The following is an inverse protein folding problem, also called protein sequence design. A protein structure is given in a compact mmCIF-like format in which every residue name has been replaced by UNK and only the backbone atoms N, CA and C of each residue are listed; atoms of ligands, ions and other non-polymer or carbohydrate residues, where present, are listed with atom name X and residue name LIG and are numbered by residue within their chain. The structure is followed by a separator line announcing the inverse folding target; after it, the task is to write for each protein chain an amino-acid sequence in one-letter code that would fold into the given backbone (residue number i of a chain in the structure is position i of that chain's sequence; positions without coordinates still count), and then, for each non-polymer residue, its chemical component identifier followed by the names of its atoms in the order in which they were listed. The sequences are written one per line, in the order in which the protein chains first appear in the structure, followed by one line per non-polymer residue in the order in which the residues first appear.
data_IF_045294037426
#
_entry.id   IF_045294037426
#
_cell.length_a   1.000
_cell.length_b   1.000
_cell.length_c   1.000
_cell.angle_alpha   90.00
_cell.angle_beta   90.00
_cell.angle_gamma   90.00
#
_symmetry.space_group_name_H-M   'P 1'
#
loop_
_entity.id
_entity.type
_entity.pdbx_description
1 polymer ?
#
# COMPACT_ATOMS: atom_id res chain seq x y z
N UNK A 1 -21.29 -24.76 2.05
CA UNK A 1 -21.51 -23.33 2.65
C UNK A 1 -19.55 -23.16 2.36
N UNK A 2 -19.36 -22.35 0.68
CA UNK A 2 -18.22 -21.67 0.44
C UNK A 2 -18.20 -20.65 1.74
N UNK A 3 -17.27 -20.86 2.64
CA UNK A 3 -16.82 -19.30 3.48
C UNK A 3 -16.43 -18.32 2.65
N UNK A 4 -16.83 -17.02 2.19
CA UNK A 4 -15.89 -16.37 1.13
C UNK A 4 -15.26 -15.51 2.04
N UNK A 5 -14.21 -15.78 1.78
CA UNK A 5 -12.58 -15.07 2.76
C UNK A 5 -12.38 -13.66 2.14
N UNK A 6 -12.54 -12.89 3.03
CA UNK A 6 -11.96 -11.37 2.87
C UNK A 6 -10.63 -11.22 2.13
N UNK A 7 -9.87 -12.36 1.86
CA UNK A 7 -8.92 -12.38 1.41
C UNK A 7 -8.91 -11.97 -0.14
N UNK A 8 -7.66 -10.80 -0.42
CA UNK A 8 -7.75 -10.39 -1.92
C UNK A 8 -7.60 -11.58 -3.01
N UNK A 9 -8.02 -11.43 -3.98
CA UNK A 9 -7.78 -12.98 -5.50
C UNK A 9 -8.42 -11.96 -6.39
N UNK A 10 -7.57 -12.52 -7.79
CA UNK A 10 -8.16 -11.88 -8.55
C UNK A 10 -9.45 -11.95 -9.63
N UNK A 11 -9.70 -10.74 -9.77
CA UNK A 11 -11.38 -10.67 -9.87
C UNK A 11 -11.47 -11.85 -12.03
N UNK A 12 -12.43 -12.18 -11.83
CA UNK A 12 -12.80 -12.63 -13.30
C UNK A 12 -13.50 -11.68 -14.21
N UNK A 13 -13.49 -11.95 -15.26
CA UNK A 13 -13.75 -10.78 -16.32
C UNK A 13 -15.15 -10.47 -16.30
N UNK A 14 -15.91 -11.20 -15.46
CA UNK A 14 -17.43 -11.62 -15.75
C UNK A 14 -17.96 -10.37 -14.49
N UNK A 15 -16.94 -10.14 -13.63
CA UNK A 15 -17.36 -9.51 -12.46
C UNK A 15 -17.65 -8.02 -12.43
N UNK A 16 -18.75 -7.00 -12.06
CA UNK A 16 -18.84 -6.11 -12.28
C UNK A 16 -17.68 -5.25 -11.51
N UNK A 17 -16.87 -5.70 -10.80
CA UNK A 17 -16.27 -4.72 -10.12
C UNK A 17 -14.19 -4.52 -11.35
N UNK A 18 -14.92 -5.82 -12.07
CA UNK A 18 -13.49 -5.97 -13.08
C UNK A 18 -13.73 -4.47 -14.29
N UNK A 19 -14.53 -3.78 -14.24
CA UNK A 19 -14.86 -2.62 -14.92
C UNK A 19 -14.08 -1.72 -14.18
N UNK A 20 -13.67 -1.70 -13.08
CA UNK A 20 -12.89 -1.04 -11.94
C UNK A 20 -10.94 -1.37 -12.58
N UNK A 21 -10.70 -2.44 -13.08
CA UNK A 21 -9.64 -2.64 -13.51
C UNK A 21 -9.35 -2.05 -14.63
N UNK A 22 -10.51 -1.96 -15.64
CA UNK A 22 -10.27 -1.72 -17.07
C UNK A 22 -10.13 -0.29 -16.92
N UNK A 23 -10.88 0.49 -16.50
CA UNK A 23 -10.50 2.21 -16.01
C UNK A 23 -9.76 2.89 -15.50
N UNK A 24 -9.29 1.74 -14.17
CA UNK A 24 -7.86 1.86 -13.91
C UNK A 24 -6.45 1.88 -15.10
N UNK A 25 -6.62 0.95 -16.10
CA UNK A 25 -5.46 0.47 -17.16
C UNK A 25 -6.06 1.35 -17.93
N UNK A 26 -7.01 2.51 -18.72
CA UNK A 26 -6.90 3.05 -19.49
C UNK A 26 -6.40 4.61 -18.48
N UNK A 27 -6.78 4.72 -17.63
CA UNK A 27 -6.24 6.37 -17.04
C UNK A 27 -4.79 5.98 -16.44
N UNK A 28 -4.04 5.21 -16.27
CA UNK A 28 -2.75 4.67 -16.24
C UNK A 28 -1.85 4.39 -17.31
N UNK A 29 -2.66 4.56 -18.73
CA UNK A 29 -2.19 4.40 -20.00
C UNK A 29 -2.20 6.05 -20.48
N UNK A 30 -3.53 6.37 -20.08
CA UNK A 30 -3.59 8.06 -20.74
C UNK A 30 -2.40 9.52 -19.29
N UNK A 31 -2.06 8.78 -18.11
CA UNK A 31 -1.41 9.11 -17.48
C UNK A 31 -0.19 10.71 -17.76
N UNK A 32 0.53 10.08 -18.78
CA UNK A 32 1.76 11.17 -18.83
C UNK A 32 0.68 12.63 -20.24
N UNK A 33 -0.04 11.42 -20.76
CA UNK A 33 -0.45 13.04 -21.75
C UNK A 33 -1.40 14.10 -20.52
N UNK A 34 -2.16 13.36 -19.44
CA UNK A 34 -2.64 13.99 -19.01
C UNK A 34 -2.56 14.61 -17.08
N UNK A 35 -1.14 14.57 -17.13
CA UNK A 35 -0.29 14.58 -15.98
C UNK A 35 -0.55 14.09 -14.86
N UNK A 36 -1.20 13.02 -14.48
CA UNK A 36 -1.54 12.41 -13.80
C UNK A 36 -0.80 11.34 -12.69
N UNK A 37 -0.51 11.78 -11.94
CA UNK A 37 0.44 11.44 -11.11
C UNK A 37 0.03 10.28 -9.86
N UNK A 38 -1.19 10.87 -9.26
CA UNK A 38 -1.78 10.16 -7.98
C UNK A 38 -3.16 9.46 -8.22
N UNK A 39 -3.54 8.92 -7.94
CA UNK A 39 -4.85 8.21 -8.06
C UNK A 39 -5.02 7.22 -6.96
N UNK A 40 -6.80 7.67 -6.23
CA UNK A 40 -7.29 7.24 -5.26
C UNK A 40 -8.43 5.78 -5.75
N UNK A 41 -8.05 4.61 -5.28
CA UNK A 41 -9.35 3.50 -5.11
C UNK A 41 -9.95 4.04 -3.59
N UNK A 42 -10.61 4.76 -3.59
CA UNK A 42 -11.62 4.31 -2.40
C UNK A 42 -12.60 3.56 -2.25
N UNK A 43 -13.86 3.08 -0.86
CA UNK A 43 -14.65 2.12 -0.96
C UNK A 43 -14.22 1.83 0.74
N UNK A 44 -15.18 0.98 1.29
CA UNK A 44 -15.40 0.87 2.68
C UNK A 44 -14.48 -0.73 2.22
N UNK A 45 -13.95 -1.52 4.21
CA UNK A 45 -13.26 -2.54 4.16
C UNK A 45 -13.74 -3.41 3.52
N UNK A 46 -13.37 -4.02 3.04
CA UNK A 46 -14.00 -5.70 1.91
C UNK A 46 -14.95 -5.52 0.76
N UNK A 47 -14.71 -4.16 0.30
CA UNK A 47 -14.80 -3.61 -1.38
C UNK A 47 -14.33 -4.07 -2.37
N UNK A 48 -12.98 -4.87 -2.50
CA UNK A 48 -12.35 -5.46 -3.38
C UNK A 48 -11.38 -4.55 -3.57
N UNK A 49 -11.21 -3.62 -3.17
CA UNK A 49 -10.08 -2.31 -3.70
C UNK A 49 -8.60 -3.27 -3.99
N UNK A 50 -8.25 -3.98 -3.16
CA UNK A 50 -6.96 -4.93 -3.47
C UNK A 50 -7.32 -5.90 -4.62
N UNK A 51 -8.50 -6.43 -4.55
CA UNK A 51 -8.43 -7.67 -5.51
C UNK A 51 -8.06 -6.53 -7.17
N UNK A 52 -9.19 -5.39 -7.09
CA UNK A 52 -8.64 -4.62 -8.22
C UNK A 52 -7.81 -4.47 -8.50
N UNK A 53 -6.56 -4.39 -7.47
CA UNK A 53 -5.00 -3.75 -7.82
C UNK A 53 -4.47 -5.03 -8.43
N UNK A 54 -4.55 -6.44 -7.54
CA UNK A 54 -4.33 -7.76 -7.69
C UNK A 54 -4.16 -7.87 -9.35
N UNK A 55 -5.47 -7.54 -9.48
CA UNK A 55 -6.29 -7.77 -11.04
C UNK A 55 -5.39 -7.09 -12.24
N UNK A 56 -5.43 -6.01 -12.20
CA UNK A 56 -4.48 -4.84 -12.28
C UNK A 56 -2.97 -5.39 -13.03
N UNK A 57 -2.41 -6.03 -11.86
CA UNK A 57 -0.99 -6.02 -12.25
C UNK A 57 -1.09 -7.45 -12.89
N UNK A 58 -2.07 -8.39 -12.96
CA UNK A 58 -2.08 -9.77 -13.71
C UNK A 58 -2.68 -9.52 -14.70
N UNK A 59 -3.83 -8.81 -15.14
CA UNK A 59 -4.02 -8.52 -16.63
C UNK A 59 -3.03 -7.50 -17.49
N UNK A 60 -2.80 -6.43 -16.94
CA UNK A 60 -2.57 -5.26 -17.19
C UNK A 60 -0.85 -5.02 -16.90
N UNK A 61 0.14 -5.97 -17.21
CA UNK A 61 1.14 -5.78 -17.07
C UNK A 61 1.92 -4.51 -17.79
N UNK A 62 1.52 -4.74 -19.41
CA UNK A 62 1.79 -3.68 -20.16
C UNK A 62 3.43 -2.94 -20.08
N UNK A 63 4.19 -3.53 -19.78
CA UNK A 63 5.52 -2.83 -19.39
C UNK A 63 5.68 -1.62 -17.61
N UNK A 64 4.82 -1.96 -17.45
CA UNK A 64 4.68 -1.21 -16.50
C UNK A 64 5.61 -2.04 -14.94
N UNK A 65 5.80 -1.37 -13.84
CA UNK A 65 6.52 -1.79 -12.97
C UNK A 65 5.71 -1.45 -11.98
N UNK A 66 5.06 -2.24 -10.93
CA UNK A 66 4.47 -2.52 -9.65
C UNK A 66 5.00 -2.41 -8.65
N UNK A 67 4.98 -1.54 -7.70
CA UNK A 67 5.79 -1.79 -6.18
C UNK A 67 4.92 -2.00 -5.28
N UNK A 68 3.73 -3.25 -5.04
CA UNK A 68 2.84 -3.23 -3.95
C UNK A 68 3.22 -2.92 -2.62
N UNK A 69 2.82 -1.31 -1.95
CA UNK A 69 3.56 -1.48 -0.50
C UNK A 69 2.11 -1.11 0.71
N UNK A 70 1.93 -1.59 1.44
CA UNK A 70 0.76 -1.61 2.38
C UNK A 70 1.44 -1.08 3.74
N UNK A 71 0.60 -0.37 4.37
CA UNK A 71 0.89 0.58 5.03
C UNK A 71 -0.59 0.14 6.79
N UNK A 72 -1.07 -1.09 6.26
CA UNK A 72 -1.98 -1.30 7.54
C UNK A 72 -1.28 -1.80 8.70
N UNK A 73 -0.13 -2.28 8.84
CA UNK A 73 0.35 -3.09 9.88
C UNK A 73 1.17 -2.01 10.71
N UNK A 74 0.70 -0.52 10.54
CA UNK A 74 1.70 0.46 10.98
C UNK A 74 0.03 0.47 12.39
N UNK A 75 -1.10 0.75 12.54
CA UNK A 75 -2.32 0.63 13.41
C UNK A 75 -1.70 -0.03 14.52
N UNK A 76 -1.13 -1.47 14.37
CA UNK A 76 -1.66 -2.60 15.19
C UNK A 76 -0.10 -2.33 16.41
N UNK A 77 0.32 -1.17 16.72
CA UNK A 77 1.76 -0.91 17.83
C UNK A 77 1.46 0.05 18.30
N UNK A 78 0.23 0.81 17.90
CA UNK A 78 -0.33 2.06 18.95
C UNK A 78 -0.47 1.90 20.78
N UNK A 79 -0.66 0.45 21.09
CA UNK A 79 -0.94 0.08 22.59
C UNK A 79 0.53 0.11 23.59
N UNK A 80 1.37 0.31 23.02
CA UNK A 80 2.47 0.04 23.54
C UNK A 80 3.29 1.21 24.17
N UNK A 81 3.57 2.11 24.17
CA UNK A 81 3.86 3.43 24.83
C UNK A 81 2.72 4.69 26.06
N UNK A 82 2.07 4.22 26.66
CA UNK A 82 1.97 4.85 27.98
C UNK A 82 2.90 5.84 28.50
N UNK A 83 3.60 6.46 28.18
CA UNK A 83 4.43 6.85 29.35
C UNK A 83 3.69 8.64 29.31
N UNK A 84 2.78 8.08 30.65
CA UNK A 84 2.82 9.64 31.31
C UNK A 84 3.22 10.73 30.89
N UNK A 85 3.39 11.73 30.82
CA UNK A 85 3.99 12.96 30.92
C UNK A 85 2.99 14.13 30.64
N UNK A 86 2.75 15.08 31.53
CA UNK A 86 1.62 16.21 30.87
C UNK A 86 2.14 17.21 30.57
N UNK A 87 1.59 17.68 29.22
CA UNK A 87 1.59 18.85 28.81
C UNK A 87 1.18 18.24 27.03
N UNK A 88 -0.44 19.31 27.16
CA UNK A 88 -1.19 18.46 25.54
C UNK A 88 -1.00 19.59 24.83
N UNK A 89 0.17 20.37 24.17
CA UNK A 89 0.70 20.90 23.03
C UNK A 89 1.69 20.25 22.27
N UNK A 90 2.62 19.50 23.19
CA UNK A 90 3.68 19.11 22.76
C UNK A 90 3.88 18.34 22.04
N UNK A 91 2.66 17.34 22.49
CA UNK A 91 2.53 15.69 22.62
C UNK A 91 2.02 15.62 20.85
N UNK A 92 1.58 16.32 20.03
CA UNK A 92 0.42 16.17 19.26
C UNK A 92 1.29 16.37 17.90
N UNK A 93 2.28 17.07 18.04
CA UNK A 93 3.58 17.28 17.16
C UNK A 93 4.46 16.46 16.96
N UNK A 94 4.81 15.75 18.35
CA UNK A 94 6.02 14.63 18.60
C UNK A 94 5.06 13.16 18.28
N UNK A 95 3.64 13.03 18.08
CA UNK A 95 2.99 12.23 18.06
C UNK A 95 3.08 11.48 16.16
N UNK A 96 2.99 13.00 15.01
CA UNK A 96 3.01 13.22 14.16
C UNK A 96 4.14 13.02 13.46
N UNK A 97 5.30 13.25 14.17
CA UNK A 97 6.29 12.98 13.87
C UNK A 97 7.50 11.62 13.59
N UNK A 98 6.37 11.07 14.83
CA UNK A 98 6.71 9.35 15.34
C UNK A 98 6.19 8.38 14.58
N UNK A 99 4.81 8.85 14.22
CA UNK A 99 4.30 8.56 12.99
C UNK A 99 4.82 8.36 11.26
N UNK A 100 5.14 9.66 11.24
CA UNK A 100 5.93 9.78 9.71
C UNK A 100 7.30 8.91 9.60
N UNK A 101 7.55 8.45 10.91
CA UNK A 101 8.96 8.12 10.92
C UNK A 101 8.94 6.55 10.53
N UNK A 102 7.65 6.04 11.43
CA UNK A 102 6.99 4.79 11.39
C UNK A 102 6.55 4.43 10.05
N UNK A 103 6.22 5.20 8.90
CA UNK A 103 5.69 5.27 7.72
C UNK A 103 6.82 5.29 6.90
N UNK A 104 7.67 6.10 6.97
CA UNK A 104 8.37 6.30 6.26
C UNK A 104 9.75 4.93 6.58
N UNK A 105 9.93 4.03 7.67
CA UNK A 105 10.87 2.83 7.85
C UNK A 105 10.05 1.92 7.41
N UNK A 106 8.74 2.07 7.39
CA UNK A 106 8.14 0.77 6.88
C UNK A 106 7.92 0.79 5.21
N UNK A 107 7.97 1.89 4.71
CA UNK A 107 8.09 1.84 3.08
C UNK A 107 9.49 1.33 3.00
N UNK A 108 10.65 2.06 3.20
CA UNK A 108 12.00 1.62 3.12
C UNK A 108 12.38 0.39 3.24
N UNK A 109 12.06 -0.68 4.58
CA UNK A 109 12.06 -1.55 5.08
C UNK A 109 11.02 -2.37 3.66
N UNK A 110 9.92 -2.39 3.20
CA UNK A 110 9.55 -3.21 2.30
C UNK A 110 10.19 -2.95 0.48
N UNK A 111 10.39 -1.62 0.23
CA UNK A 111 11.66 -1.35 -0.83
C UNK A 111 12.69 -2.78 -0.42
N UNK A 112 13.42 -2.54 0.33
CA UNK A 112 14.61 -3.69 0.87
C UNK A 112 14.49 -4.74 0.64
N UNK A 113 13.03 -5.33 1.12
CA UNK A 113 12.79 -6.74 0.95
C UNK A 113 12.52 -6.86 0.00
N UNK A 114 12.14 -5.60 -1.24
CA UNK A 114 12.05 -6.68 -2.65
C UNK A 114 12.90 -6.62 -3.33
N UNK A 115 14.31 -5.65 -3.20
CA UNK A 115 15.10 -5.90 -4.08
C UNK A 115 16.53 -7.16 -3.36
N UNK A 116 17.06 -7.87 -4.56
CA UNK A 116 17.96 -8.93 -4.50
C UNK A 116 18.97 -7.85 -3.39
N UNK A 117 19.56 -8.91 -2.46
CA UNK A 117 20.60 -8.83 -1.40
C UNK A 117 21.87 -8.44 -2.10
N UNK A 118 22.05 -8.39 -3.46
CA UNK A 118 23.35 -7.89 -4.32
C UNK A 118 22.75 -6.64 -4.21
N UNK A 119 21.88 -6.09 -4.84
CA UNK A 119 21.65 -4.41 -5.29
C UNK A 119 21.93 -3.59 -4.18
N UNK A 120 21.82 -4.16 -3.17
CA UNK A 120 21.29 -2.89 -2.07
C UNK A 120 22.98 -3.00 -1.31
N UNK A 121 23.82 -1.98 -1.92
CA UNK A 121 25.30 -1.70 -1.24
C UNK A 121 25.15 -1.33 0.57
N UNK A 122 25.93 -2.38 1.37
CA UNK A 122 26.35 -1.72 2.63
C UNK A 122 25.32 -0.79 3.54
N UNK A 123 23.97 -1.02 3.40
CA UNK A 123 22.70 -0.38 4.02
C UNK A 123 22.61 -1.37 5.21
N UNK A 124 22.64 0.14 6.50
CA UNK A 124 22.59 -0.23 8.08
C UNK A 124 20.95 -0.57 8.35
N UNK A 125 20.37 -1.55 6.90
CA UNK A 125 19.29 -2.25 7.00
C UNK A 125 19.50 -3.50 6.68
N UNK A 126 19.11 -4.15 7.76
CA UNK A 126 19.25 -5.54 7.92
C UNK A 126 18.20 -6.45 7.87
N UNK A 127 18.11 -7.26 6.60
CA UNK A 127 16.78 -7.95 6.33
C UNK A 127 16.92 -8.95 7.58
N UNK A 128 15.69 -9.00 8.42
CA UNK A 128 15.47 -9.39 9.73
C UNK A 128 14.24 -10.63 9.13
#
# INVERSE_FOLDING_TARGET
MAIDTLLPKKLGKAEDSYKSVIELDEVLSSAEKLHIKNIALTGPYGSGKSSVLITLMEDFPKGRNYLPISLATLQANEEDNTIECDDKTSNDEKKIENLNRKIEYSILQQLIYREKAKTVPNSRFRRI
#
